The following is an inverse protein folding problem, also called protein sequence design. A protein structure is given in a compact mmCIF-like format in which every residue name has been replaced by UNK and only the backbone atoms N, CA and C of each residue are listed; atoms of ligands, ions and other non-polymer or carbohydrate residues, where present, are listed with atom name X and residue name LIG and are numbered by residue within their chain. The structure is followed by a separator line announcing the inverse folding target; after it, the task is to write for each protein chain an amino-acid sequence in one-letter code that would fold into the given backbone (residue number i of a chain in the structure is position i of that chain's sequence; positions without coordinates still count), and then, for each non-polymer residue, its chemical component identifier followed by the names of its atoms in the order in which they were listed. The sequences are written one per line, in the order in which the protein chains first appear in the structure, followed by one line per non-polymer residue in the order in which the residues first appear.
data_IF_836711979065
#
_entry.id   IF_836711979065
#
_cell.length_a   1.000
_cell.length_b   1.000
_cell.length_c   1.000
_cell.angle_alpha   90.00
_cell.angle_beta   90.00
_cell.angle_gamma   90.00
#
_symmetry.space_group_name_H-M   'P 1'
#
loop_
_entity.id
_entity.type
_entity.pdbx_description
1 polymer ?
#
# COMPACT_ATOMS: atom_id res chain seq x y z
N UNK A 1 4.53 -3.09 25.65
CA UNK A 1 5.31 -2.59 25.06
C UNK A 1 4.42 -1.61 24.55
N UNK A 2 5.27 -0.26 23.95
CA UNK A 2 4.75 1.01 22.91
C UNK A 2 4.08 0.52 21.77
N UNK A 3 3.01 0.47 21.07
CA UNK A 3 3.27 0.17 19.87
C UNK A 3 3.82 1.20 18.72
N UNK A 4 4.09 -0.17 17.79
CA UNK A 4 4.75 0.55 16.70
C UNK A 4 4.19 1.48 15.94
N UNK A 5 4.41 3.09 15.18
CA UNK A 5 3.44 3.82 14.47
C UNK A 5 3.60 3.05 12.76
N UNK A 6 2.84 2.36 11.90
CA UNK A 6 2.66 1.73 11.16
C UNK A 6 2.22 2.72 9.72
N UNK A 7 2.42 1.77 8.59
CA UNK A 7 1.83 2.95 7.35
C UNK A 7 1.81 1.59 6.54
N UNK A 8 0.50 1.30 6.19
CA UNK A 8 0.54 0.48 4.81
C UNK A 8 0.53 0.96 3.84
N UNK A 9 0.88 1.07 2.57
CA UNK A 9 1.09 0.88 1.32
C UNK A 9 0.60 -0.13 0.52
N UNK A 10 -0.85 -0.27 0.03
CA UNK A 10 -1.81 -1.28 -0.62
C UNK A 10 -2.41 -1.12 -1.80
N UNK A 11 -2.94 -2.28 -2.46
CA UNK A 11 -3.38 -2.24 -3.35
C UNK A 11 -4.89 -2.73 -3.45
N UNK A 12 -5.26 -2.48 -2.69
CA UNK A 12 -6.37 -3.62 -1.57
C UNK A 12 -7.24 -4.27 -2.07
N UNK A 13 -6.74 -5.44 -2.73
CA UNK A 13 -7.40 -6.68 -3.20
C UNK A 13 -7.50 -7.32 -1.82
N UNK A 14 -8.45 -8.66 -1.54
CA UNK A 14 -8.39 -9.73 -0.95
C UNK A 14 -7.62 -9.76 0.35
N UNK A 15 -6.33 -9.86 0.32
CA UNK A 15 -5.57 -10.62 0.94
C UNK A 15 -5.07 -9.09 1.80
N UNK A 16 -4.47 -7.75 0.85
CA UNK A 16 -4.61 -6.62 1.60
C UNK A 16 -5.44 -6.17 2.45
N UNK A 17 -6.80 -6.54 2.29
CA UNK A 17 -7.77 -6.11 3.71
C UNK A 17 -7.44 -7.39 4.36
N UNK A 18 -7.00 -8.30 4.56
CA UNK A 18 -6.79 -9.10 5.26
C UNK A 18 -5.38 -8.26 5.93
N UNK A 19 -4.38 -7.75 5.41
CA UNK A 19 -3.95 -7.02 6.43
C UNK A 19 -3.79 -5.71 7.09
N UNK A 20 -4.63 -4.98 6.46
CA UNK A 20 -5.35 -3.98 7.33
C UNK A 20 -6.13 -4.59 8.58
N UNK A 21 -6.88 -5.87 7.98
CA UNK A 21 -7.62 -6.34 9.54
C UNK A 21 -6.95 -6.69 10.51
N UNK A 22 -5.45 -7.51 10.16
CA UNK A 22 -4.29 -7.97 10.78
C UNK A 22 -3.65 -6.75 11.85
N UNK A 23 -3.49 -6.11 10.92
CA UNK A 23 -2.71 -4.71 12.01
C UNK A 23 -3.65 -3.65 12.40
N UNK A 24 -4.92 -3.95 12.24
CA UNK A 24 -5.95 -3.30 13.40
C UNK A 24 -5.83 -3.96 14.81
N UNK A 25 -5.86 -5.54 14.60
CA UNK A 25 -5.91 -6.31 15.62
C UNK A 25 -4.96 -6.47 16.50
N UNK A 26 -3.84 -6.00 15.56
CA UNK A 26 -1.98 -6.08 16.60
C UNK A 26 -1.48 -5.14 17.49
N UNK A 27 -1.87 -5.66 18.77
CA UNK A 27 -1.28 -4.61 19.89
C UNK A 27 0.22 -3.58 19.78
N UNK A 28 0.82 -4.35 18.87
CA UNK A 28 2.45 -4.35 18.40
C UNK A 28 2.52 -3.29 17.77
N UNK A 29 1.92 -2.66 16.94
CA UNK A 29 1.29 -1.21 15.81
C UNK A 29 0.40 -0.60 16.41
N UNK A 30 0.42 0.48 15.91
CA UNK A 30 -0.39 1.41 15.52
C UNK A 30 -0.49 2.02 14.20
N UNK A 31 -1.76 1.68 13.58
CA UNK A 31 -1.93 1.53 11.93
C UNK A 31 -2.74 3.45 11.95
N UNK A 32 -1.35 4.06 11.50
CA UNK A 32 -1.60 5.39 11.63
C UNK A 32 -2.03 6.32 10.45
N UNK A 33 -2.02 5.61 9.03
CA UNK A 33 -2.20 5.97 8.07
C UNK A 33 -1.89 4.43 7.47
N UNK A 34 -2.90 4.74 6.04
CA UNK A 34 -2.91 3.80 4.74
C UNK A 34 -2.92 4.79 3.11
N UNK A 35 -2.02 3.99 2.76
CA UNK A 35 -1.74 4.43 1.14
C UNK A 35 -2.49 3.95 0.00
N UNK A 36 -3.37 3.85 -0.92
CA UNK A 36 -3.41 2.85 -1.91
C UNK A 36 -2.39 3.06 -3.16
N UNK A 37 -2.55 1.84 -3.80
CA UNK A 37 -1.95 2.22 -5.22
C UNK A 37 -2.91 1.34 -6.37
N UNK A 38 -2.73 1.78 -7.71
CA UNK A 38 -2.69 0.74 -8.25
C UNK A 38 -2.18 -1.23 -8.40
N UNK A 39 -2.88 -1.69 -8.58
CA UNK A 39 -2.59 -3.55 -8.76
C UNK A 39 -3.61 -4.40 -9.02
N UNK A 40 -3.76 -4.91 -8.04
CA UNK A 40 -4.92 -5.73 -7.73
C UNK A 40 -6.40 -5.20 -8.72
N UNK A 41 -6.49 -3.55 -8.37
CA UNK A 41 -7.71 -2.96 -8.97
C UNK A 41 -6.92 -1.33 -9.37
N UNK A 42 -7.91 -1.20 -10.00
CA UNK A 42 -7.71 0.04 -10.22
C UNK A 42 -6.94 1.11 -8.54
N UNK A 43 -6.62 1.93 -8.62
CA UNK A 43 -6.38 3.17 -7.26
C UNK A 43 -7.48 3.62 -6.74
N UNK A 44 -8.28 4.07 -7.85
CA UNK A 44 -9.89 4.20 -7.19
C UNK A 44 -10.51 3.31 -6.04
N UNK A 45 -11.12 1.76 -7.01
CA UNK A 45 -11.43 0.95 -5.87
C UNK A 45 -10.25 0.36 -4.82
N UNK A 46 -9.54 0.93 -5.23
CA UNK A 46 -8.20 0.32 -3.64
C UNK A 46 -8.34 1.23 -3.16
N UNK A 47 -8.52 2.41 -3.18
CA UNK A 47 -8.83 3.67 -2.04
C UNK A 47 -10.42 3.15 -1.14
N UNK A 48 -11.49 3.41 -2.11
CA UNK A 48 -12.06 3.07 -1.35
C UNK A 48 -12.59 1.64 -0.65
N UNK A 49 -11.81 0.57 -1.00
CA UNK A 49 -11.86 -0.82 -0.30
C UNK A 49 -10.94 -0.56 1.00
N UNK A 50 -9.86 0.86 0.95
CA UNK A 50 -9.26 0.81 2.50
C UNK A 50 -10.13 1.52 3.07
N UNK A 51 -10.89 2.94 2.84
CA UNK A 51 -11.78 3.53 3.32
C UNK A 51 -13.11 2.45 4.11
N UNK A 52 -13.35 1.55 3.17
CA UNK A 52 -14.74 0.58 4.16
C UNK A 52 -13.89 -0.05 4.57
N UNK A 53 -13.04 -1.02 4.31
CA UNK A 53 -12.22 -1.53 5.43
C UNK A 53 -12.09 -1.40 6.63
N UNK A 54 -11.35 -0.06 7.08
CA UNK A 54 -10.90 0.66 8.16
C UNK A 54 -12.16 0.83 9.12
N UNK A 55 -13.29 1.58 8.13
CA UNK A 55 -14.59 2.01 8.75
C UNK A 55 -15.41 0.99 9.49
N UNK A 56 -15.24 -0.22 8.59
CA UNK A 56 -15.87 -1.31 9.46
C UNK A 56 -15.29 -2.06 10.64
N UNK A 57 -14.12 -1.53 10.89
CA UNK A 57 -13.31 -2.12 12.14
C UNK A 57 -13.21 -1.09 13.14
N UNK A 58 -13.79 0.34 12.93
CA UNK A 58 -14.05 1.38 13.55
C UNK A 58 -12.50 2.17 13.57
N UNK A 59 -11.64 2.13 12.82
CA UNK A 59 -10.73 2.94 12.24
C UNK A 59 -10.99 4.02 11.24
N UNK A 60 -12.20 4.22 10.83
CA UNK A 60 -12.03 5.38 9.96
C UNK A 60 -11.88 6.82 10.28
N UNK A 61 -11.33 6.73 11.29
CA UNK A 61 -10.30 7.96 11.95
C UNK A 61 -9.15 8.16 11.09
N UNK A 62 -8.49 6.59 10.78
CA UNK A 62 -6.85 6.60 10.15
C UNK A 62 -7.22 7.18 8.76
N UNK A 63 -6.26 8.17 8.44
CA UNK A 63 -6.00 8.63 7.15
C UNK A 63 -5.69 7.72 6.17
N UNK A 64 -6.20 8.01 4.53
CA UNK A 64 -6.27 7.03 3.83
C UNK A 64 -5.80 8.17 2.80
N UNK A 65 -4.66 8.05 2.34
CA UNK A 65 -4.18 8.85 1.03
C UNK A 65 -4.35 8.19 -0.24
N UNK A 66 -5.07 8.91 -1.91
CA UNK A 66 -4.44 8.10 -2.73
C UNK A 66 -3.42 8.57 -3.01
N UNK A 67 -2.87 7.26 -3.95
CA UNK A 67 -1.53 7.37 -4.50
C UNK A 67 -1.71 7.34 -6.40
N UNK A 68 -0.58 6.43 -6.71
CA UNK A 68 -0.35 6.55 -8.08
C UNK A 68 -1.46 5.47 -8.89
N UNK A 69 -2.32 5.80 -10.12
CA UNK A 69 -2.93 5.48 -10.77
C UNK A 69 -2.47 4.54 -11.94
N UNK A 70 -0.88 4.53 -11.74
CA UNK A 70 -0.07 3.82 -13.06
C UNK A 70 0.55 3.82 -12.42
N UNK A 71 1.66 2.59 -13.46
CA UNK A 71 3.51 2.59 -13.06
C UNK A 71 4.47 3.92 -13.97
N UNK A 72 5.57 3.94 -12.87
CA UNK A 72 6.13 4.99 -13.72
C UNK A 72 6.22 5.38 -15.04
N UNK A 73 6.78 4.12 -15.56
CA UNK A 73 6.87 3.92 -16.84
C UNK A 73 6.07 3.24 -17.75
N UNK A 74 4.82 2.19 -17.69
CA UNK A 74 4.69 1.82 -18.39
C UNK A 74 3.22 1.56 -18.13
N UNK A 75 2.21 1.24 -19.15
CA UNK A 75 1.06 0.89 -18.85
C UNK A 75 0.77 -0.62 -17.94
N UNK A 76 0.20 -0.37 -17.41
CA UNK A 76 -0.72 -1.58 -16.80
C UNK A 76 -2.05 -1.63 -16.50
N UNK A 77 -3.25 -2.87 -16.72
CA UNK A 77 -4.49 -3.42 -16.74
C UNK A 77 -4.08 -4.10 -15.60
N UNK A 78 -5.22 -3.72 -14.36
CA UNK A 78 -5.67 -4.77 -13.37
C UNK A 78 -5.80 -6.37 -13.97
N UNK A 79 -5.33 -7.19 -13.27
CA UNK A 79 -5.84 -8.69 -13.26
C UNK A 79 -7.04 -9.44 -12.13
N UNK A 80 -8.48 -8.97 -12.49
CA UNK A 80 -9.77 -9.38 -12.11
C UNK A 80 -9.62 -10.77 -11.70
N UNK A 81 -9.40 -11.11 -12.10
CA UNK A 81 -9.34 -12.98 -12.10
C UNK A 81 -9.10 -13.60 -10.83
N UNK A 82 -7.81 -12.59 -9.81
CA UNK A 82 -8.02 -12.78 -8.72
C UNK A 82 -8.78 -12.62 -7.62
N UNK A 83 -8.70 -10.79 -7.44
CA UNK A 83 -9.23 -10.49 -6.64
C UNK A 83 -10.99 -10.25 -6.42
N UNK A 84 -11.31 -10.39 -7.91
CA UNK A 84 -13.09 -9.95 -7.91
C UNK A 84 -12.76 -8.71 -8.83
N UNK A 85 -14.13 -8.24 -9.69
CA UNK A 85 -14.39 -6.89 -10.04
C UNK A 85 -14.13 -5.93 -9.59
N UNK A 86 -13.88 -6.09 -8.14
CA UNK A 86 -13.70 -4.70 -7.05
C UNK A 86 -12.99 -5.09 -6.08
N UNK A 87 -11.92 -6.43 -6.13
CA UNK A 87 -10.48 -6.51 -5.29
C UNK A 87 -11.38 -7.33 -3.64
N UNK A 88 -12.47 -7.00 -3.67
CA UNK A 88 -12.84 -7.90 -2.27
C UNK A 88 -13.42 -9.25 -2.29
N UNK A 89 -13.21 -9.73 -3.94
CA UNK A 89 -13.73 -11.31 -4.35
C UNK A 89 -15.53 -10.87 -4.18
N UNK A 90 -16.18 -11.64 -3.47
CA UNK A 90 -17.58 -11.23 -3.69
C UNK A 90 -18.26 -10.37 -2.26
N UNK A 91 -17.50 -9.97 -1.38
CA UNK A 91 -17.94 -9.49 -0.45
C UNK A 91 -18.50 -8.21 -0.89
N UNK A 92 -19.40 -7.76 0.34
CA UNK A 92 -19.92 -6.36 -0.18
C UNK A 92 -19.66 -5.76 1.16
N UNK A 93 -18.93 -4.76 0.99
CA UNK A 93 -18.76 -3.36 2.32
C UNK A 93 -19.71 -2.49 2.18
N UNK A 94 -20.06 -1.59 3.23
CA UNK A 94 -21.00 -0.25 3.05
C UNK A 94 -20.02 0.95 2.32
N UNK A 95 -20.29 1.85 1.45
CA UNK A 95 -20.12 2.81 1.21
C UNK A 95 -19.15 3.55 2.41
N UNK A 96 -17.69 3.77 2.65
CA UNK A 96 -17.03 4.58 3.42
C UNK A 96 -17.35 5.64 3.36
N UNK A 97 -18.34 6.96 4.84
CA UNK A 97 -18.34 7.59 4.80
C UNK A 97 -17.28 8.82 4.72
N UNK A 98 -15.91 8.45 4.61
CA UNK A 98 -14.72 9.42 4.58
C UNK A 98 -14.22 9.31 3.27
N UNK A 99 -14.12 10.23 2.91
CA UNK A 99 -13.08 11.22 2.25
C UNK A 99 -11.77 10.33 1.94
N UNK A 100 -10.83 10.24 0.80
CA UNK A 100 -9.33 10.34 1.17
C UNK A 100 -8.53 11.73 1.18
N UNK A 101 -7.92 11.32 2.01
CA UNK A 101 -7.03 12.62 2.14
C UNK A 101 -6.35 13.55 0.76
N UNK A 102 -6.57 15.13 1.01
CA UNK A 102 -5.81 15.59 0.18
C UNK A 102 -4.73 15.48 -0.05
N UNK A 103 -3.52 14.95 0.75
CA UNK A 103 -2.53 14.51 -0.03
C UNK A 103 -2.04 13.30 -0.66
N UNK A 104 -1.40 13.62 -1.45
CA UNK A 104 -0.81 12.26 -2.47
C UNK A 104 -0.15 11.10 -1.62
N UNK A 105 -0.34 10.27 -1.80
CA UNK A 105 0.61 8.66 -1.01
C UNK A 105 1.80 9.18 -0.55
N UNK A 106 2.67 9.47 -1.51
CA UNK A 106 4.18 10.03 -1.61
C UNK A 106 4.13 11.06 -0.72
N UNK A 107 2.95 12.17 -0.43
CA UNK A 107 3.65 13.37 0.48
C UNK A 107 3.48 12.72 1.79
N UNK A 108 2.27 11.71 1.86
CA UNK A 108 2.06 11.18 3.19
C UNK A 108 3.20 10.51 3.62
N UNK A 109 3.41 9.56 2.82
CA UNK A 109 4.91 9.34 3.28
C UNK A 109 5.59 10.08 3.96
N UNK A 110 6.09 11.03 3.18
CA UNK A 110 7.17 11.94 2.87
C UNK A 110 7.06 12.91 4.30
N UNK A 111 6.33 13.43 4.38
CA UNK A 111 5.69 14.30 5.82
C UNK A 111 5.80 12.98 6.92
N UNK A 112 5.24 12.54 6.58
CA UNK A 112 4.74 11.81 8.28
C UNK A 112 6.11 10.74 8.61
N UNK A 113 7.28 10.55 7.54
CA UNK A 113 8.63 10.04 7.97
C UNK A 113 9.35 10.88 8.63
N UNK A 114 9.06 12.04 8.08
CA UNK A 114 9.63 13.47 8.92
C UNK A 114 9.41 13.90 10.02
N UNK A 115 8.26 14.14 9.95
CA UNK A 115 7.41 14.27 11.45
C UNK A 115 7.84 13.55 12.84
N UNK A 116 8.19 12.05 12.35
CA UNK A 116 8.76 10.77 12.91
C UNK A 116 9.94 10.01 12.73
N UNK A 117 11.04 10.76 13.06
CA UNK A 117 12.17 10.41 12.19
C UNK A 117 12.69 9.13 13.12
N UNK A 118 12.86 8.09 12.49
CA UNK A 118 13.34 6.59 12.94
C UNK A 118 12.05 5.57 13.83
N UNK A 119 10.88 6.24 13.96
CA UNK A 119 10.11 5.44 14.78
C UNK A 119 8.74 4.94 13.31
N UNK A 120 8.63 5.31 12.12
CA UNK A 120 7.33 4.95 11.52
C UNK A 120 7.77 3.89 10.74
N UNK A 121 7.17 2.66 10.70
CA UNK A 121 7.58 1.74 9.88
C UNK A 121 6.10 1.63 8.86
N UNK A 122 7.30 1.29 7.57
CA UNK A 122 6.47 1.23 6.57
C UNK A 122 6.13 -0.34 5.94
N UNK A 123 4.96 -0.93 5.65
CA UNK A 123 4.55 -1.61 5.10
C UNK A 123 4.32 -1.78 3.33
N UNK A 124 4.29 -2.31 2.45
CA UNK A 124 3.94 -1.80 1.29
C UNK A 124 3.88 -3.58 0.90
N UNK A 125 2.50 -3.73 0.70
CA UNK A 125 1.70 -5.05 0.11
C UNK A 125 1.48 -4.69 -1.49
N UNK A 126 1.06 -3.55 -1.84
CA UNK A 126 1.50 -3.25 -3.89
C UNK A 126 2.03 -2.78 -4.62
N UNK A 127 2.40 -2.64 -5.76
CA UNK A 127 3.26 -2.16 -6.41
C UNK A 127 4.08 -1.11 -5.83
N UNK A 128 5.00 -1.06 -5.50
CA UNK A 128 6.18 -0.29 -5.05
C UNK A 128 6.34 1.33 -5.43
N UNK A 129 5.21 2.04 -6.86
CA UNK A 129 4.91 3.17 -7.57
C UNK A 129 5.24 4.13 -6.18
N UNK A 130 4.10 4.17 -5.08
CA UNK A 130 4.09 5.07 -4.33
C UNK A 130 5.42 5.58 -3.54
N UNK A 131 5.91 4.19 -2.95
CA UNK A 131 7.02 4.04 -2.56
C UNK A 131 8.52 4.99 -3.04
N UNK A 132 8.78 4.91 -4.50
CA UNK A 132 9.62 5.23 -5.74
C UNK A 132 9.21 6.64 -5.49
N UNK A 133 7.97 7.55 -6.08
CA UNK A 133 7.80 8.51 -5.46
C UNK A 133 8.04 9.57 -4.71
N UNK A 134 7.98 8.78 -3.37
CA UNK A 134 8.30 9.20 -2.49
C UNK A 134 9.31 9.52 -1.99
N UNK A 135 10.53 8.18 -2.30
CA UNK A 135 11.98 8.05 -2.44
C UNK A 135 12.58 9.04 -3.81
N UNK A 136 12.09 9.44 -4.80
CA UNK A 136 12.52 10.41 -5.68
C UNK A 136 11.65 12.35 -4.59
N UNK A 137 10.68 12.19 -4.26
CA UNK A 137 10.51 13.33 -3.72
C UNK A 137 11.51 13.74 -2.22
N UNK A 138 12.15 12.91 -1.51
CA UNK A 138 12.59 12.76 -0.48
C UNK A 138 13.75 11.51 -0.42
N UNK A 139 15.07 11.96 -0.97
CA UNK A 139 16.05 10.91 -0.84
C UNK A 139 16.58 10.04 0.42
N UNK A 140 16.44 10.94 1.37
CA UNK A 140 16.46 10.53 2.46
C UNK A 140 15.54 9.53 3.54
N UNK A 141 14.57 8.95 2.27
CA UNK A 141 13.36 8.36 3.26
C UNK A 141 13.72 7.06 3.98
N UNK A 142 15.15 6.25 3.65
CA UNK A 142 15.18 5.23 3.88
C UNK A 142 15.90 5.42 5.62
N UNK A 143 16.35 6.74 5.91
CA UNK A 143 16.98 7.21 7.04
C UNK A 143 16.31 7.68 7.86
N UNK A 144 14.73 7.90 7.48
CA UNK A 144 13.68 8.60 7.88
C UNK A 144 13.17 7.57 8.82
N UNK A 145 13.16 6.19 7.84
CA UNK A 145 11.87 5.06 8.42
C UNK A 145 12.54 4.58 9.09
N UNK A 146 11.74 4.13 10.51
CA UNK A 146 11.78 3.26 11.51
C UNK A 146 11.86 1.62 11.09
N UNK A 147 11.74 1.45 10.13
CA UNK A 147 11.68 0.16 9.27
C UNK A 147 10.94 -0.17 8.10
N UNK A 148 11.25 -0.88 7.10
CA UNK A 148 10.30 -0.50 5.73
C UNK A 148 10.49 -2.53 5.27
N UNK A 149 9.63 -3.01 5.00
CA UNK A 149 8.85 -4.46 4.66
C UNK A 149 7.72 -4.22 3.28
N UNK A 150 8.19 -5.69 2.20
CA UNK A 150 7.46 -5.66 1.45
C UNK A 150 6.86 -6.58 1.12
N UNK A 151 5.72 -6.98 0.75
CA UNK A 151 5.33 -8.45 -0.20
C UNK A 151 5.79 -8.15 -1.42
N UNK A 152 6.75 -8.91 -1.83
CA UNK A 152 6.97 -8.64 -3.32
C UNK A 152 8.14 -9.48 -3.83
N UNK A 153 8.24 -10.18 -4.96
CA UNK A 153 9.57 -10.56 -5.64
C UNK A 153 9.38 -11.88 -5.07
N UNK A 154 10.30 -12.87 -6.27
CA UNK A 154 10.32 -14.47 -6.26
C UNK A 154 11.65 -14.45 -6.21
N UNK A 155 12.30 -15.37 -5.38
CA UNK A 155 13.88 -15.98 -5.13
C UNK A 155 13.81 -17.38 -4.78
N UNK A 156 14.78 -18.04 -5.78
CA UNK A 156 15.00 -19.20 -5.94
C UNK A 156 13.60 -20.16 -6.72
N UNK A 157 12.80 -19.53 -7.09
CA UNK A 157 11.54 -19.93 -7.44
C UNK A 157 10.94 -19.24 -8.95
N UNK A 158 9.85 -19.72 -9.33
CA UNK A 158 9.05 -18.88 -10.12
C UNK A 158 8.13 -17.67 -9.94
N UNK A 159 7.55 -17.15 -10.71
CA UNK A 159 6.87 -15.93 -10.39
C UNK A 159 5.47 -16.45 -10.65
N UNK A 160 4.41 -15.14 -9.92
CA UNK A 160 2.92 -15.58 -10.06
C UNK A 160 2.78 -14.73 -10.93
N UNK A 161 2.91 -13.62 -11.78
CA UNK A 161 2.52 -12.73 -12.87
C UNK A 161 3.01 -13.45 -14.24
N UNK A 162 4.11 -13.44 -14.20
CA UNK A 162 4.90 -14.24 -15.43
C UNK A 162 5.84 -15.95 -14.72
N UNK A 163 6.57 -16.71 -15.22
CA UNK A 163 7.21 -17.52 -15.10
C UNK A 163 8.64 -17.33 -14.20
N UNK A 164 8.80 -15.77 -14.11
CA UNK A 164 9.90 -14.80 -13.74
C UNK A 164 9.61 -14.00 -12.86
N UNK A 165 8.23 -13.52 -12.90
CA UNK A 165 8.24 -11.95 -11.83
C UNK A 165 6.82 -12.41 -11.08
N UNK A 166 7.03 -11.93 -10.27
CA UNK A 166 5.89 -11.78 -9.05
C UNK A 166 4.98 -10.43 -9.19
N UNK A 167 3.94 -10.60 -8.95
CA UNK A 167 2.66 -9.71 -9.60
C UNK A 167 2.97 -8.46 -9.36
N UNK A 168 3.44 -7.86 -7.63
CA UNK A 168 3.43 -6.32 -7.46
C UNK A 168 5.15 -5.93 -8.12
N UNK A 169 6.07 -6.87 -8.21
CA UNK A 169 7.25 -6.31 -8.66
C UNK A 169 7.02 -5.93 -10.77
N UNK A 170 6.31 -7.44 -11.02
CA UNK A 170 5.49 -7.31 -12.15
C UNK A 170 4.88 -6.19 -12.99
N UNK A 171 4.41 -5.33 -11.92
CA UNK A 171 3.37 -4.17 -12.26
C UNK A 171 4.41 -3.07 -12.00
N UNK A 172 4.85 -2.52 -11.31
CA UNK A 172 6.28 -1.83 -11.29
C UNK A 172 7.47 -1.51 -11.32
N UNK A 173 8.24 -2.78 -12.25
CA UNK A 173 9.91 -2.85 -11.68
C UNK A 173 10.82 -1.95 -11.65
N UNK A 174 10.53 -0.82 -12.63
CA UNK A 174 11.08 0.41 -12.56
C UNK A 174 11.04 1.12 -11.25
N UNK A 175 10.02 1.22 -10.31
CA UNK A 175 9.65 1.32 -9.38
C UNK A 175 10.23 0.51 -8.22
N UNK A 176 10.45 -0.71 -8.81
CA UNK A 176 10.92 -1.79 -7.73
C UNK A 176 12.75 -1.61 -7.64
N UNK A 177 13.09 -1.02 -8.78
CA UNK A 177 14.41 -0.96 -9.12
C UNK A 177 14.71 0.37 -8.54
N UNK A 178 14.19 1.30 -8.55
CA UNK A 178 14.60 2.48 -7.78
C UNK A 178 15.10 2.15 -5.99
N UNK A 179 13.57 1.60 -5.42
CA UNK A 179 13.53 1.11 -4.24
C UNK A 179 14.44 -0.10 -3.31
N UNK A 180 14.91 -0.53 -4.66
CA UNK A 180 16.05 -1.24 -4.03
C UNK A 180 17.56 -1.12 -4.01
N UNK A 181 17.70 0.37 -4.27
CA UNK A 181 19.02 0.78 -4.26
C UNK A 181 19.45 1.45 -3.82
#
# INVERSE_FOLDING_TARGET
MTPRPLILDVDTGVDDALALLYAAASPEVELIAATSVMGNVTVDHATENTLAVLELVGLGDVEVARGAARPIVRDHEPFPVVHGERGLGNAELPIASREPSARTAAQLLVETARERPGEVLLVATGPLTNVALALAEESRLPDLLGGFAIMGGSFARGGNATPAAEANIWVDPDAAQAVFR
#
